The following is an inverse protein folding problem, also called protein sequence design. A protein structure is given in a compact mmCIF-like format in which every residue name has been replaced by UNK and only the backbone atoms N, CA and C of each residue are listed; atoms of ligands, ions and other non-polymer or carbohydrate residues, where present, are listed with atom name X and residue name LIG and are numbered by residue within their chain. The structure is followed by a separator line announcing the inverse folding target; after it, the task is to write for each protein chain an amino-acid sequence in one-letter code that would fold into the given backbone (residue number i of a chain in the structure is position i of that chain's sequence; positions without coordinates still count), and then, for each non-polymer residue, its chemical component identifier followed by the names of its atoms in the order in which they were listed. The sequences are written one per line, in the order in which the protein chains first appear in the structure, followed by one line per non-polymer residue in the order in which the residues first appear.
data_IF_797803557004
#
_entry.id   IF_797803557004
#
_cell.length_a   1.000
_cell.length_b   1.000
_cell.length_c   1.000
_cell.angle_alpha   90.00
_cell.angle_beta   90.00
_cell.angle_gamma   90.00
#
_symmetry.space_group_name_H-M   'P 1'
#
loop_
_entity.id
_entity.type
_entity.pdbx_description
1 polymer ?
#
# COMPACT_ATOMS: atom_id res chain seq x y z
N UNK A 1 0.93 37.46 -40.91
CA UNK A 1 1.66 36.26 -40.26
C UNK A 1 0.32 35.01 -40.98
N UNK A 2 0.58 34.80 -41.86
CA UNK A 2 -0.41 33.37 -42.36
C UNK A 2 0.07 31.79 -42.03
N UNK A 3 1.24 32.63 -42.29
CA UNK A 3 1.84 31.38 -41.83
C UNK A 3 2.30 30.17 -40.29
N UNK A 4 1.90 31.27 -39.29
CA UNK A 4 1.95 30.72 -37.66
C UNK A 4 0.38 30.57 -37.91
N UNK A 5 -0.56 30.73 -38.32
CA UNK A 5 -2.13 30.45 -38.13
C UNK A 5 -2.40 28.95 -39.21
N UNK A 6 -1.56 28.78 -40.13
CA UNK A 6 -1.60 27.49 -41.05
C UNK A 6 -1.13 26.49 -39.89
N UNK A 7 0.41 26.80 -39.54
CA UNK A 7 1.03 25.64 -38.77
C UNK A 7 0.49 25.26 -37.08
N UNK A 8 -0.66 26.26 -36.53
CA UNK A 8 -1.12 25.60 -35.20
C UNK A 8 -3.02 25.28 -35.94
N UNK A 9 -3.08 24.88 -36.51
CA UNK A 9 -4.65 24.15 -36.83
C UNK A 9 -5.37 23.76 -36.36
N UNK A 10 -4.59 22.98 -35.32
CA UNK A 10 -5.39 21.71 -34.11
C UNK A 10 -5.48 22.16 -32.58
N UNK A 11 -5.33 23.75 -32.27
CA UNK A 11 -5.36 23.87 -31.04
C UNK A 11 -6.58 23.87 -30.31
N UNK A 12 -7.32 23.38 -29.12
CA UNK A 12 -7.93 22.54 -28.39
C UNK A 12 -8.13 23.75 -27.40
N UNK A 13 -9.20 24.61 -27.33
CA UNK A 13 -9.68 25.98 -26.69
C UNK A 13 -9.31 25.45 -24.91
N UNK A 14 -8.61 26.11 -24.24
CA UNK A 14 -8.36 25.98 -22.67
C UNK A 14 -7.66 24.51 -22.35
N UNK A 15 -8.00 23.88 -21.27
CA UNK A 15 -7.18 22.65 -20.64
C UNK A 15 -7.64 21.62 -21.99
N UNK A 16 -6.63 20.34 -22.40
CA UNK A 16 -7.27 18.94 -23.09
C UNK A 16 -8.33 18.17 -22.55
N UNK A 17 -7.91 18.28 -20.73
CA UNK A 17 -8.96 16.82 -20.32
C UNK A 17 -10.24 17.19 -19.27
N UNK A 18 -10.16 18.61 -19.79
CA UNK A 18 -11.46 18.84 -18.93
C UNK A 18 -11.87 20.82 -19.47
N UNK A 19 -13.68 20.97 -18.98
CA UNK A 19 -13.97 21.92 -19.75
C UNK A 19 -15.28 21.43 -20.84
N UNK A 20 -15.75 22.16 -21.50
CA UNK A 20 -16.38 22.33 -22.34
C UNK A 20 -16.22 21.44 -24.06
N UNK A 21 -14.41 21.92 -24.51
CA UNK A 21 -14.29 21.17 -25.56
C UNK A 21 -12.85 20.95 -25.28
N UNK A 22 -12.89 19.45 -24.81
CA UNK A 22 -11.76 18.60 -24.89
C UNK A 22 -11.38 18.12 -25.90
N UNK A 23 -10.11 17.38 -25.61
CA UNK A 23 -9.37 16.38 -27.02
C UNK A 23 -10.17 15.26 -26.73
N UNK A 24 -10.69 14.25 -27.94
CA UNK A 24 -11.65 13.37 -28.40
C UNK A 24 -10.67 12.33 -28.24
N UNK A 25 -10.33 11.42 -27.25
CA UNK A 25 -9.57 10.15 -26.83
C UNK A 25 -10.55 9.06 -27.36
N UNK A 26 -10.20 8.48 -28.45
CA UNK A 26 -10.52 6.85 -28.82
C UNK A 26 -10.03 5.61 -28.14
N UNK A 27 -10.93 4.75 -28.00
CA UNK A 27 -10.24 3.54 -27.41
C UNK A 27 -9.69 2.95 -28.16
N UNK A 28 -8.57 2.22 -28.08
CA UNK A 28 -7.43 1.52 -29.10
C UNK A 28 -8.57 0.07 -28.89
N UNK A 29 -8.02 -1.06 -30.17
CA UNK A 29 -7.83 -2.40 -29.46
C UNK A 29 -6.93 -3.00 -28.40
N UNK A 30 -5.97 -2.36 -28.09
CA UNK A 30 -5.30 -2.98 -26.95
C UNK A 30 -5.81 -2.75 -25.99
N UNK A 31 -6.80 -1.22 -25.18
CA UNK A 31 -7.55 -1.15 -24.46
C UNK A 31 -8.45 -1.96 -24.25
N UNK A 32 -9.29 -2.36 -25.44
CA UNK A 32 -10.28 -3.07 -25.25
C UNK A 32 -9.62 -4.81 -24.87
N UNK A 33 -9.29 -5.30 -25.20
CA UNK A 33 -8.40 -6.80 -24.73
C UNK A 33 -7.73 -6.12 -23.61
N UNK A 34 -7.47 -5.23 -23.06
CA UNK A 34 -6.75 -5.05 -21.58
C UNK A 34 -8.34 -5.23 -20.15
N UNK A 35 -9.23 -4.53 -20.86
CA UNK A 35 -10.61 -5.00 -20.41
C UNK A 35 -10.81 -5.90 -20.45
N UNK A 36 -10.77 -6.27 -21.72
CA UNK A 36 -11.61 -8.39 -21.91
C UNK A 36 -10.68 -9.08 -20.72
N UNK A 37 -9.50 -8.90 -20.50
CA UNK A 37 -9.02 -10.04 -19.54
C UNK A 37 -8.77 -9.85 -17.71
N UNK A 38 -9.18 -8.17 -17.81
CA UNK A 38 -9.79 -7.80 -16.26
C UNK A 38 -10.86 -8.78 -16.24
N UNK A 39 -12.48 -8.68 -16.91
CA UNK A 39 -13.15 -9.50 -16.84
C UNK A 39 -13.32 -10.63 -16.41
N UNK A 40 -12.61 -11.25 -17.85
CA UNK A 40 -12.17 -12.44 -17.33
C UNK A 40 -11.66 -13.42 -16.02
N UNK A 41 -10.81 -12.76 -15.42
CA UNK A 41 -10.52 -12.38 -14.08
C UNK A 41 -11.18 -12.31 -13.15
N UNK A 42 -12.50 -11.30 -13.58
CA UNK A 42 -13.16 -11.45 -12.53
C UNK A 42 -14.50 -12.17 -12.26
N UNK A 43 -14.73 -12.82 -13.59
CA UNK A 43 -15.38 -13.90 -13.94
C UNK A 43 -14.82 -15.00 -13.80
N UNK A 44 -13.49 -15.44 -13.43
CA UNK A 44 -12.80 -16.72 -12.67
C UNK A 44 -13.15 -16.22 -10.95
N UNK A 45 -12.80 -15.21 -10.24
CA UNK A 45 -13.08 -14.65 -8.98
C UNK A 45 -14.38 -15.00 -8.45
N UNK A 46 -15.33 -14.66 -9.10
CA UNK A 46 -16.95 -14.68 -8.90
C UNK A 46 -16.79 -16.54 -8.97
N UNK A 47 -16.16 -17.50 -9.76
CA UNK A 47 -16.78 -18.42 -9.71
C UNK A 47 -15.96 -18.83 -8.24
N UNK A 48 -15.06 -18.25 -8.26
CA UNK A 48 -14.28 -19.00 -6.83
C UNK A 48 -14.47 -18.94 -5.35
N UNK A 49 -14.92 -17.64 -5.57
CA UNK A 49 -15.84 -16.90 -4.18
C UNK A 49 -16.96 -17.03 -4.44
N UNK A 50 -18.05 -18.25 -5.06
CA UNK A 50 -19.10 -18.37 -5.40
C UNK A 50 -19.70 -19.43 -4.11
N UNK A 51 -18.48 -20.40 -3.47
CA UNK A 51 -18.85 -21.88 -3.31
C UNK A 51 -17.70 -21.55 -1.34
N UNK A 52 -18.31 -21.06 -0.75
CA UNK A 52 -18.19 -20.69 0.95
C UNK A 52 -17.84 -22.15 1.66
N UNK A 53 -16.87 -22.53 2.28
CA UNK A 53 -16.74 -23.82 2.86
C UNK A 53 -17.56 -23.95 4.29
N UNK A 54 -17.86 -22.87 4.90
CA UNK A 54 -18.51 -22.70 6.18
C UNK A 54 -19.77 -21.95 5.95
N UNK A 55 -20.62 -22.13 6.49
CA UNK A 55 -22.34 -21.37 6.38
C UNK A 55 -21.84 -20.00 6.82
N UNK A 56 -22.36 -19.35 7.89
CA UNK A 56 -22.42 -18.07 8.13
C UNK A 56 -22.23 -18.56 9.92
N UNK A 57 -23.37 -19.25 10.10
CA UNK A 57 -23.41 -19.71 11.57
C UNK A 57 -22.26 -20.53 11.82
N UNK A 58 -21.19 -21.42 11.35
CA UNK A 58 -20.45 -21.89 11.59
C UNK A 58 -19.61 -21.08 11.62
N UNK A 59 -19.82 -20.06 10.91
CA UNK A 59 -18.01 -19.14 11.15
C UNK A 59 -18.32 -18.30 12.38
N UNK A 60 -19.62 -18.00 12.65
CA UNK A 60 -19.48 -17.34 13.94
C UNK A 60 -18.88 -18.10 14.95
N UNK A 61 -17.67 -16.50 15.56
CA UNK A 61 -17.20 -16.47 16.58
C UNK A 61 -16.20 -17.88 16.95
N UNK A 62 -15.85 -18.80 15.57
CA UNK A 62 -14.94 -19.78 15.65
C UNK A 62 -13.31 -19.68 15.95
N UNK A 63 -13.11 -18.46 15.87
CA UNK A 63 -11.50 -17.92 16.17
C UNK A 63 -11.91 -16.65 17.12
N UNK A 64 -12.95 -16.75 18.19
CA UNK A 64 -12.36 -15.85 18.98
C UNK A 64 -11.45 -15.72 19.79
N UNK A 65 -11.36 -16.98 20.52
CA UNK A 65 -10.07 -17.01 21.46
C UNK A 65 -8.82 -16.34 20.86
N UNK A 66 -8.29 -16.66 19.29
CA UNK A 66 -7.18 -16.32 18.85
C UNK A 66 -7.23 -15.11 18.55
N UNK A 67 -8.12 -14.79 18.17
CA UNK A 67 -8.10 -13.34 17.97
C UNK A 67 -7.86 -11.66 19.04
N UNK A 68 -8.50 -12.85 20.41
CA UNK A 68 -8.31 -12.03 21.80
C UNK A 68 -6.65 -11.96 22.12
N UNK A 69 -6.37 -13.46 22.26
CA UNK A 69 -4.96 -13.85 22.52
C UNK A 69 -4.04 -12.53 21.41
N UNK A 70 -4.31 -12.63 19.92
CA UNK A 70 -3.50 -11.72 19.37
C UNK A 70 -3.82 -10.11 19.89
N UNK A 71 -4.51 -10.24 20.50
CA UNK A 71 -5.01 -8.62 20.39
C UNK A 71 -4.15 -8.10 22.36
N UNK A 72 -4.26 -9.02 23.09
CA UNK A 72 -3.48 -9.26 24.35
C UNK A 72 -2.18 -9.05 23.77
N UNK A 73 -1.24 -10.01 23.31
CA UNK A 73 -0.15 -9.71 22.64
C UNK A 73 0.32 -8.66 22.24
N UNK A 74 -0.22 -7.51 21.50
CA UNK A 74 -0.16 -6.46 20.67
C UNK A 74 -0.40 -5.38 22.13
N UNK A 75 -1.53 -5.48 22.70
CA UNK A 75 -1.64 -4.24 23.86
C UNK A 75 -0.07 -4.79 25.38
N UNK A 76 0.20 -6.01 25.44
CA UNK A 76 1.36 -5.91 26.38
C UNK A 76 2.46 -5.52 25.43
N UNK A 77 2.64 -5.35 23.71
CA UNK A 77 3.65 -4.97 23.28
C UNK A 77 3.84 -3.38 23.40
N UNK A 78 2.57 -2.84 23.06
CA UNK A 78 2.36 -1.24 23.39
C UNK A 78 2.65 -0.98 24.90
N UNK A 79 2.55 -1.92 25.70
CA UNK A 79 3.02 -1.44 26.89
C UNK A 79 4.27 -1.54 27.62
N UNK A 80 4.53 -2.29 27.09
CA UNK A 80 6.18 -3.47 27.07
C UNK A 80 7.27 -2.02 26.51
N UNK A 81 6.89 -1.23 25.91
CA UNK A 81 7.36 0.08 24.70
C UNK A 81 8.20 0.85 25.80
N UNK A 82 9.01 0.74 26.41
CA UNK A 82 9.90 1.63 27.89
C UNK A 82 11.22 2.12 27.30
N UNK A 83 11.93 3.49 27.64
CA UNK A 83 13.26 3.16 27.26
C UNK A 83 14.29 2.18 28.28
N UNK A 84 15.12 1.62 27.27
CA UNK A 84 16.25 0.70 27.77
C UNK A 84 16.91 0.75 29.28
N UNK A 85 17.18 0.11 30.05
CA UNK A 85 18.00 0.44 31.36
C UNK A 85 19.47 0.51 31.03
N UNK A 86 19.83 1.82 31.56
CA UNK A 86 20.97 1.86 31.94
C UNK A 86 21.99 1.43 33.16
N UNK A 87 22.99 0.99 32.34
CA UNK A 87 23.86 0.48 33.65
C UNK A 87 25.28 1.36 33.83
N UNK A 88 25.34 1.59 35.71
CA UNK A 88 26.81 1.99 35.76
C UNK A 88 28.25 1.44 35.25
N UNK A 89 27.84 0.33 35.03
CA UNK A 89 29.20 -0.65 34.11
C UNK A 89 29.76 0.34 33.08
N UNK A 90 28.74 0.62 31.66
CA UNK A 90 28.66 0.61 30.82
C UNK A 90 29.39 2.54 30.81
N UNK A 91 29.51 2.66 31.48
CA UNK A 91 29.42 4.34 31.69
C UNK A 91 30.89 4.04 32.52
N UNK A 92 31.80 3.44 33.37
CA UNK A 92 33.12 2.84 34.11
C UNK A 92 33.74 2.62 33.25
N UNK A 93 33.23 1.37 32.27
CA UNK A 93 33.93 0.95 30.90
C UNK A 93 34.66 1.98 30.09
N UNK A 94 34.14 3.20 29.88
CA UNK A 94 34.49 4.16 29.02
C UNK A 94 35.80 4.45 30.03
N UNK A 95 36.09 4.72 31.27
CA UNK A 95 36.93 5.23 31.48
C UNK A 95 38.56 4.39 31.48
N UNK A 96 38.84 2.85 31.03
CA UNK A 96 39.82 2.22 30.20
C UNK A 96 39.86 2.70 29.18
N UNK A 97 39.26 3.59 28.12
CA UNK A 97 39.76 4.11 27.17
C UNK A 97 41.35 4.85 26.94
N UNK A 98 41.66 5.32 28.54
CA UNK A 98 43.22 6.11 28.19
C UNK A 98 44.03 4.88 29.06
N UNK A 99 43.55 3.67 29.60
CA UNK A 99 44.46 2.30 30.06
C UNK A 99 45.62 2.24 29.23
N UNK A 100 47.07 2.65 29.77
CA UNK A 100 47.97 1.78 29.40
C UNK A 100 49.12 0.99 30.24
N UNK A 101 49.98 0.23 29.66
CA UNK A 101 50.76 -0.77 30.52
C UNK A 101 51.99 -0.25 30.58
N UNK A 102 52.29 -0.28 32.07
CA UNK A 102 53.67 0.18 32.63
C UNK A 102 55.18 0.03 31.82
N UNK A 103 55.89 1.37 31.48
CA UNK A 103 56.97 0.56 30.67
C UNK A 103 58.09 0.20 31.52
#
# INVERSE_FOLDING_TARGET
MFLTTALLRKRIPGKQWIGKYRRPRAVTLSMKQAMIRRLEIEAENEYWLSRPYLTQEQEYNHNAEGRHAKWEAFRTLLTSKFPEHRYIRDHLNHLNVSKKWTS
#
